data_IF_557918563964
#
_entry.id   IF_557918563964
#
_cell.length_a   1.000
_cell.length_b   1.000
_cell.length_c   1.000
_cell.angle_alpha   90.00
_cell.angle_beta   90.00
_cell.angle_gamma   90.00
#
_symmetry.space_group_name_H-M   'P 1'
#
loop_
_entity.id
_entity.type
_entity.pdbx_description
1 polymer ?
#
# COMPACT_ATOMS: atom_id res chain seq x y z
N UNK A 1 -4.74 -1.26 -56.14
CA UNK A 1 -4.19 -1.86 -55.00
C UNK A 1 -4.87 -1.46 -53.54
N UNK A 2 -5.26 -2.02 -52.61
CA UNK A 2 -5.88 -1.91 -51.53
C UNK A 2 -4.97 -1.50 -50.08
N UNK A 3 -4.88 -0.54 -49.08
CA UNK A 3 -4.97 -0.81 -47.97
C UNK A 3 -4.01 -0.81 -47.37
N UNK A 4 -3.33 -0.50 -46.62
CA UNK A 4 -2.40 -1.38 -45.31
C UNK A 4 -2.07 -0.04 -44.36
N UNK A 5 -3.10 -0.48 -43.15
CA UNK A 5 -3.44 0.95 -42.03
C UNK A 5 -1.57 1.58 -41.20
N UNK A 6 -1.45 2.18 -40.98
CA UNK A 6 -0.76 2.78 -39.70
C UNK A 6 -1.28 1.40 -38.44
N UNK A 7 -0.31 1.34 -38.35
CA UNK A 7 -0.44 0.42 -36.69
C UNK A 7 0.01 1.41 -35.69
N UNK A 8 -1.29 2.28 -35.10
CA UNK A 8 -0.99 2.69 -34.07
C UNK A 8 -0.55 1.70 -32.74
N UNK A 9 0.83 1.99 -32.41
CA UNK A 9 1.55 1.88 -31.50
C UNK A 9 1.41 3.16 -30.14
N UNK A 10 -0.12 3.51 -30.00
CA UNK A 10 -0.67 4.32 -28.73
C UNK A 10 -1.77 3.63 -28.13
N UNK A 11 -1.74 3.02 -27.52
CA UNK A 11 -2.36 3.12 -26.33
C UNK A 11 -1.43 2.56 -24.99
N UNK A 12 -0.66 2.38 -24.62
CA UNK A 12 -0.07 2.10 -23.26
C UNK A 12 0.95 3.68 -22.56
N UNK A 13 1.26 4.61 -23.87
CA UNK A 13 0.73 6.05 -23.16
C UNK A 13 -0.40 6.74 -22.53
N UNK A 14 -1.01 6.58 -23.05
CA UNK A 14 -2.20 7.27 -22.85
C UNK A 14 -3.08 6.51 -21.51
N UNK A 15 -2.90 5.32 -21.54
CA UNK A 15 -3.09 4.81 -20.33
C UNK A 15 -2.49 5.30 -19.03
N UNK A 16 -1.31 5.14 -19.00
CA UNK A 16 -0.51 5.91 -17.98
C UNK A 16 -0.59 7.65 -17.35
N UNK A 17 -0.85 8.08 -18.49
CA UNK A 17 -1.08 9.13 -18.36
C UNK A 17 -2.63 9.53 -18.20
N UNK A 18 -3.41 9.07 -18.05
CA UNK A 18 -4.86 9.14 -17.08
C UNK A 18 -5.47 8.38 -15.95
N UNK A 19 -4.40 7.72 -15.66
CA UNK A 19 -4.18 7.43 -14.07
C UNK A 19 -3.19 8.93 -13.33
N UNK A 20 -2.51 9.63 -13.85
CA UNK A 20 -2.69 10.89 -12.97
C UNK A 20 -3.26 11.81 -12.66
N UNK A 21 -4.44 11.67 -13.06
CA UNK A 21 -5.73 12.31 -13.28
C UNK A 21 -6.34 12.48 -12.10
N UNK A 22 -5.90 11.04 -10.78
CA UNK A 22 -7.04 10.93 -9.49
C UNK A 22 -6.00 10.76 -8.46
N UNK A 23 -4.88 11.26 -8.38
CA UNK A 23 -4.38 10.73 -7.22
C UNK A 23 -3.89 9.74 -6.70
N UNK A 24 -4.61 8.65 -7.99
CA UNK A 24 -3.98 7.27 -7.00
C UNK A 24 -2.64 6.71 -7.62
N UNK A 25 -1.38 6.58 -6.47
CA UNK A 25 -0.23 6.16 -7.26
C UNK A 25 -0.40 4.72 -7.21
N UNK A 26 -0.16 3.94 -8.18
CA UNK A 26 -0.07 2.30 -8.02
C UNK A 26 1.25 2.07 -7.65
N UNK A 27 1.61 1.22 -7.07
CA UNK A 27 2.83 0.79 -6.37
C UNK A 27 2.85 -0.99 -6.50
N UNK A 28 4.01 -1.41 -6.74
CA UNK A 28 4.46 -2.73 -7.37
C UNK A 28 4.55 -3.21 -5.64
N UNK A 29 4.36 -4.72 -5.90
CA UNK A 29 4.16 -5.52 -4.28
C UNK A 29 5.86 -6.17 -4.60
N UNK A 30 5.89 -6.70 -3.54
CA UNK A 30 7.18 -7.23 -3.30
C UNK A 30 7.24 -8.16 -2.03
N UNK A 31 8.49 -9.19 -2.13
CA UNK A 31 8.31 -10.43 -0.87
C UNK A 31 9.16 -9.60 -0.04
N UNK A 32 8.29 -9.94 1.58
CA UNK A 32 8.79 -9.82 2.43
C UNK A 32 9.60 -10.31 2.57
N UNK A 33 11.24 -9.34 3.41
CA UNK A 33 11.97 -10.02 4.06
C UNK A 33 11.95 -11.53 5.29
N UNK A 34 12.56 -11.83 5.62
CA UNK A 34 12.80 -13.45 5.95
C UNK A 34 13.14 -12.79 7.62
N UNK A 35 13.40 -12.01 8.09
CA UNK A 35 13.70 -11.61 9.34
C UNK A 35 14.58 -10.01 9.34
N UNK A 36 14.85 -9.32 10.57
CA UNK A 36 15.47 -8.38 11.16
C UNK A 36 14.13 -7.04 11.09
N UNK A 37 15.22 -5.96 11.76
CA UNK A 37 14.30 -4.82 12.10
C UNK A 37 14.24 -3.79 10.66
N UNK A 38 13.25 -3.26 10.25
CA UNK A 38 12.66 -2.40 9.01
C UNK A 38 12.24 -0.93 9.33
N UNK A 39 12.19 -0.66 8.89
CA UNK A 39 11.31 1.08 8.37
C UNK A 39 10.53 0.95 7.37
N UNK A 40 9.50 1.20 7.00
CA UNK A 40 8.51 1.41 6.26
C UNK A 40 7.08 2.53 6.43
N UNK A 41 7.31 3.16 5.03
CA UNK A 41 5.78 4.09 5.24
C UNK A 41 4.69 3.79 5.10
N UNK A 42 3.73 4.22 5.83
CA UNK A 42 2.23 3.08 6.00
C UNK A 42 1.23 4.29 5.16
N UNK A 43 0.36 3.53 4.32
CA UNK A 43 -0.56 4.32 3.77
C UNK A 43 -2.09 3.09 3.99
N UNK A 44 -3.37 4.10 3.29
CA UNK A 44 -4.09 3.25 3.11
C UNK A 44 -4.17 2.20 2.32
N UNK A 45 -4.81 0.98 2.32
CA UNK A 45 -4.75 0.40 1.03
C UNK A 45 -5.98 0.51 0.38
N UNK A 46 -6.16 0.66 -0.95
CA UNK A 46 -7.33 0.38 -1.73
C UNK A 46 -8.15 -0.44 -1.91
N UNK A 47 -9.29 -0.85 -1.35
CA UNK A 47 -9.33 -2.48 -1.42
C UNK A 47 -9.82 -3.08 -2.86
N UNK A 48 -10.41 -1.89 -3.60
CA UNK A 48 -10.60 -2.30 -4.89
C UNK A 48 -9.34 -2.60 -5.96
N UNK A 49 -7.79 -2.40 -5.51
CA UNK A 49 -7.13 -2.50 -6.17
C UNK A 49 -6.04 -4.25 -5.07
N UNK A 50 -6.57 -4.70 -4.21
CA UNK A 50 -6.07 -5.42 -3.32
C UNK A 50 -6.59 -7.09 -4.17
N UNK A 51 -7.61 -7.03 -5.12
CA UNK A 51 -7.89 -8.08 -5.44
C UNK A 51 -7.36 -8.41 -6.84
N UNK A 52 -6.27 -7.88 -7.24
CA UNK A 52 -5.11 -7.64 -8.59
C UNK A 52 -4.26 -8.64 -8.32
N UNK A 53 -4.55 -10.06 -9.22
CA UNK A 53 -3.66 -11.22 -9.59
C UNK A 53 -2.67 -11.40 -10.62
N UNK A 54 -1.34 -11.61 -10.48
CA UNK A 54 -0.58 -11.90 -11.22
C UNK A 54 0.96 -12.19 -11.19
N UNK A 55 1.88 -11.78 -11.76
CA UNK A 55 3.00 -11.88 -11.02
C UNK A 55 3.71 -10.56 -11.02
N UNK A 56 3.16 -9.56 -11.95
CA UNK A 56 3.11 -8.32 -11.70
C UNK A 56 2.12 -7.76 -11.01
N UNK A 57 1.99 -7.97 -9.56
CA UNK A 57 1.35 -7.58 -9.07
C UNK A 57 1.68 -6.30 -8.64
N UNK A 58 0.13 -4.89 -8.72
CA UNK A 58 0.37 -3.72 -8.16
C UNK A 58 -0.82 -3.64 -7.17
N UNK A 59 -0.54 -2.18 -6.11
CA UNK A 59 -1.83 -1.75 -5.75
C UNK A 59 -1.65 -0.38 -5.42
N UNK A 60 -3.32 0.00 -5.53
CA UNK A 60 -3.22 1.49 -5.37
C UNK A 60 -2.99 2.01 -4.05
N UNK A 61 -2.34 3.16 -3.59
CA UNK A 61 -2.39 3.64 -2.21
C UNK A 61 -3.25 4.55 -1.62
N UNK A 62 -4.06 4.54 -1.17
CA UNK A 62 -4.34 6.18 -0.08
C UNK A 62 -3.74 6.77 0.28
N UNK A 63 -3.57 8.46 0.26
CA UNK A 63 -3.07 8.87 1.26
C UNK A 63 -3.94 9.65 2.04
N UNK A 64 -3.29 10.17 3.36
CA UNK A 64 -4.00 10.86 4.77
C UNK A 64 -4.29 12.43 3.91
N UNK A 65 -5.73 12.40 3.68
CA UNK A 65 -6.03 13.88 3.22
C UNK A 65 -5.60 15.10 3.86
N UNK A 66 -5.42 15.15 5.60
CA UNK A 66 -4.93 15.94 6.40
C UNK A 66 -3.71 16.01 6.32
N UNK A 67 -3.11 15.33 5.52
CA UNK A 67 -1.87 15.77 5.60
C UNK A 67 -1.30 16.02 3.55
N UNK A 68 -2.03 15.93 3.15
CA UNK A 68 -1.82 16.36 1.22
C UNK A 68 -1.74 15.12 0.82
N UNK A 69 -2.45 14.33 1.35
CA UNK A 69 -2.42 12.70 0.94
C UNK A 69 -0.77 12.39 0.57
N UNK A 70 -0.16 12.12 1.95
CA UNK A 70 1.47 11.86 2.17
C UNK A 70 0.96 10.32 2.76
N UNK A 71 1.86 9.62 3.07
CA UNK A 71 2.19 8.09 4.21
C UNK A 71 1.48 8.96 5.08
N UNK A 72 0.49 8.11 6.47
CA UNK A 72 0.10 8.78 7.61
C UNK A 72 1.13 8.68 8.63
N UNK A 73 2.04 7.72 8.26
CA UNK A 73 3.43 7.90 9.24
C UNK A 73 4.84 6.94 8.93
N UNK A 74 5.43 6.71 9.63
CA UNK A 74 7.04 5.50 8.84
C UNK A 74 7.15 4.82 10.20
N UNK A 75 6.85 4.03 10.23
CA UNK A 75 6.25 2.68 10.87
C UNK A 75 7.98 1.43 10.99
N UNK A 76 8.06 1.43 12.82
CA UNK A 76 9.43 1.04 12.63
C UNK A 76 9.02 -0.61 13.09
N UNK A 77 10.05 -1.36 13.29
CA UNK A 77 9.35 -2.59 13.80
C UNK A 77 10.92 -4.24 13.42
N UNK A 78 10.16 -5.22 13.66
CA UNK A 78 11.27 -6.03 13.29
C UNK A 78 10.36 -7.27 12.65
N UNK A 79 10.73 -8.00 11.20
CA UNK A 79 10.14 -8.98 10.84
C UNK A 79 10.54 -10.34 11.39
N UNK A 80 9.69 -11.54 11.64
CA UNK A 80 10.11 -12.85 12.17
C UNK A 80 8.86 -13.54 11.65
N UNK A 81 9.11 -14.86 11.96
CA UNK A 81 8.23 -15.71 11.36
C UNK A 81 6.06 -15.93 11.24
N UNK A 82 6.03 -14.60 12.25
CA UNK A 82 4.65 -14.68 11.92
C UNK A 82 3.94 -12.89 11.16
N UNK A 83 5.28 -12.72 10.78
CA UNK A 83 4.92 -11.28 9.87
C UNK A 83 6.19 -10.11 10.39
N UNK A 84 5.53 -8.91 9.97
CA UNK A 84 6.12 -7.51 10.70
C UNK A 84 5.61 -6.95 11.93
N UNK A 85 6.13 -7.31 13.12
CA UNK A 85 6.02 -6.86 14.28
C UNK A 85 6.22 -5.12 14.87
N UNK A 86 4.80 -4.60 14.34
CA UNK A 86 5.73 -2.95 14.60
C UNK A 86 6.25 -2.90 16.27
N UNK A 87 6.75 -1.84 16.68
CA UNK A 87 7.02 -1.37 17.86
C UNK A 87 6.20 -0.32 18.66
N UNK A 88 6.07 -0.17 19.38
CA UNK A 88 5.09 0.15 20.46
C UNK A 88 4.75 1.37 20.17
N UNK A 89 5.94 2.46 19.87
CA UNK A 89 5.11 3.82 18.75
C UNK A 89 4.21 4.06 17.83
N UNK A 90 4.87 3.01 16.73
CA UNK A 90 4.21 2.87 15.25
C UNK A 90 2.92 1.91 15.70
N UNK A 91 2.60 0.79 16.57
CA UNK A 91 1.79 0.43 16.99
C UNK A 91 0.47 0.93 17.25
N UNK A 92 0.62 2.38 18.55
CA UNK A 92 -0.46 2.92 18.87
C UNK A 92 -0.61 3.88 17.36
N UNK A 93 0.43 4.64 17.11
CA UNK A 93 -0.22 5.35 16.22
C UNK A 93 -0.88 4.26 14.95
N UNK A 94 -1.14 3.32 14.53
CA UNK A 94 -1.73 2.12 13.84
C UNK A 94 -3.48 2.11 14.54
N UNK A 95 -3.14 1.95 15.94
CA UNK A 95 -4.29 1.80 16.60
C UNK A 95 -4.80 3.44 16.78
N UNK A 96 -4.57 4.25 16.35
CA UNK A 96 -5.29 5.82 16.02
C UNK A 96 -6.19 5.98 15.16
N UNK A 97 -5.54 5.05 14.08
CA UNK A 97 -5.87 5.34 12.67
C UNK A 97 -7.05 3.63 12.80
N UNK A 98 -7.04 2.81 13.15
CA UNK A 98 -8.49 2.29 13.24
C UNK A 98 -9.50 2.50 13.65
N UNK A 99 -10.70 2.19 12.31
CA UNK A 99 -11.64 2.99 12.38
C UNK A 99 -11.98 4.26 11.84
N UNK A 100 -10.73 4.93 11.48
CA UNK A 100 -10.69 6.11 10.99
C UNK A 100 -10.12 6.36 9.68
N UNK A 101 -9.73 5.40 8.83
CA UNK A 101 -9.21 5.00 7.51
C UNK A 101 -10.23 5.29 6.73
N UNK A 102 -11.56 5.37 6.58
CA UNK A 102 -12.35 6.00 5.54
C UNK A 102 -12.74 6.99 5.73
N UNK A 103 -12.57 7.92 6.54
CA UNK A 103 -12.50 9.22 6.81
C UNK A 103 -11.20 9.94 6.30
N UNK A 104 -10.15 9.47 6.98
CA UNK A 104 -8.81 9.93 6.80
C UNK A 104 -8.12 9.86 4.91
N UNK A 105 -9.13 9.02 4.48
CA UNK A 105 -8.63 8.60 3.14
C UNK A 105 -9.60 9.30 2.03
N UNK A 106 -10.72 9.32 2.44
CA UNK A 106 -11.88 9.56 1.56
C UNK A 106 -12.54 8.61 0.51
N UNK A 107 -12.14 7.36 1.19
CA UNK A 107 -12.52 6.21 1.12
C UNK A 107 -13.55 5.04 1.44
N UNK A 108 -14.18 5.33 1.23
CA UNK A 108 -14.95 4.24 2.49
C UNK A 108 -14.56 2.82 2.73
N UNK A 109 -14.09 2.43 1.44
CA UNK A 109 -13.84 1.04 1.63
C UNK A 109 -12.38 0.98 2.05
N UNK A 110 -11.16 1.97 2.50
CA UNK A 110 -9.98 1.79 2.73
C UNK A 110 -10.33 1.24 4.41
N UNK A 111 -10.22 0.05 4.62
CA UNK A 111 -10.41 -0.33 6.09
C UNK A 111 -8.94 -0.88 6.33
N UNK A 112 -7.83 -1.26 5.57
CA UNK A 112 -6.82 -1.78 5.43
C UNK A 112 -5.41 -0.71 5.37
N UNK A 113 -4.67 -1.24 6.14
CA UNK A 113 -3.00 -0.16 6.06
C UNK A 113 -2.07 -1.01 5.41
N UNK A 114 -1.04 -0.11 4.36
CA UNK A 114 0.09 -1.34 3.65
C UNK A 114 1.10 -0.50 4.08
N UNK A 115 2.01 -1.68 4.31
CA UNK A 115 3.43 -1.07 4.14
C UNK A 115 3.93 -0.82 3.02
N UNK A 116 4.67 0.10 3.01
CA UNK A 116 5.70 0.08 1.55
C UNK A 116 7.08 0.69 2.00
N UNK A 117 7.74 -0.20 0.87
CA UNK A 117 9.17 0.25 1.09
C UNK A 117 9.49 1.38 -0.19
N UNK A 118 10.34 2.29 0.35
CA UNK A 118 10.35 3.86 -0.14
C UNK A 118 11.46 3.69 -0.49
N UNK A 119 12.64 1.99 -0.51
CA UNK A 119 14.14 2.41 -0.33
C UNK A 119 14.44 1.78 -1.74
N UNK A 120 13.52 0.81 -2.35
CA UNK A 120 13.87 0.11 -3.86
C UNK A 120 13.95 1.12 -4.75
N UNK A 121 14.23 0.76 -5.68
CA UNK A 121 14.34 1.65 -7.37
C UNK A 121 12.81 2.05 -7.44
N UNK A 122 11.61 2.26 -6.91
CA UNK A 122 10.26 1.89 -7.26
C UNK A 122 9.79 1.68 -5.61
N UNK A 123 8.49 2.86 -5.08
CA UNK A 123 7.83 2.37 -3.72
C UNK A 123 7.29 0.96 -4.05
N UNK A 124 7.67 0.17 -3.05
CA UNK A 124 6.85 -1.65 -3.10
C UNK A 124 6.19 -1.55 -1.77
N UNK A 125 5.04 -1.92 -2.13
CA UNK A 125 3.84 -2.85 -1.04
C UNK A 125 4.37 -3.93 -0.47
N UNK A 126 4.74 -4.14 0.82
CA UNK A 126 5.72 -5.85 1.17
C UNK A 126 4.44 -6.32 2.34
N UNK A 127 3.76 -6.05 3.01
CA UNK A 127 2.68 -5.99 4.47
C UNK A 127 1.76 -5.68 4.19
N UNK A 128 0.49 -6.05 5.21
CA UNK A 128 -0.58 -5.46 5.34
C UNK A 128 -1.08 -5.69 6.90
N UNK A 129 -2.03 -4.43 7.12
CA UNK A 129 -2.12 -4.35 8.62
C UNK A 129 -3.61 -4.84 8.66
N UNK A 130 -4.45 -5.52 8.59
CA UNK A 130 -6.34 -4.98 8.78
C UNK A 130 -6.41 -4.69 10.09
N UNK A 131 -7.56 -3.97 10.32
CA UNK A 131 -8.37 -3.65 11.38
C UNK A 131 -8.71 -4.75 12.15
N UNK A 132 -9.29 -6.02 12.40
CA UNK A 132 -8.89 -7.14 13.04
C UNK A 132 -7.53 -7.34 13.96
N UNK A 133 -6.49 -6.89 13.12
CA UNK A 133 -5.23 -7.55 13.46
C UNK A 133 -4.58 -6.71 14.98
N UNK A 134 -5.31 -4.96 14.97
CA UNK A 134 -5.40 -3.92 15.43
C UNK A 134 -6.03 -4.28 17.09
N UNK A 135 -5.11 -5.08 17.73
CA UNK A 135 -6.75 -5.59 19.22
C UNK A 135 -6.17 -3.82 19.87
N UNK A 136 -6.73 -3.69 21.14
CA UNK A 136 -6.80 -2.41 21.74
C UNK A 136 -5.36 -2.88 22.94
N UNK A 137 -5.33 -4.61 23.19
CA UNK A 137 -3.98 -4.63 23.77
C UNK A 137 -2.99 -5.95 23.02
N UNK A 138 -1.87 -5.89 22.75
CA UNK A 138 -1.07 -6.84 22.12
C UNK A 138 -0.46 -6.33 20.67
N UNK A 139 0.81 -7.01 20.70
CA UNK A 139 1.89 -6.36 19.21
C UNK A 139 0.56 -6.25 17.96
N UNK A 140 0.86 -5.26 17.09
CA UNK A 140 0.30 -4.96 16.02
C UNK A 140 1.28 -5.95 14.37
N UNK A 141 0.75 -6.68 14.17
CA UNK A 141 1.64 -7.41 13.03
C UNK A 141 0.77 -7.16 12.18
N UNK A 142 1.88 -7.06 11.02
CA UNK A 142 1.76 -6.50 9.33
C UNK A 142 1.77 -8.28 9.07
N UNK A 143 0.86 -8.31 8.05
CA UNK A 143 0.96 -9.70 7.43
C UNK A 143 1.94 -9.51 5.85
N UNK A 144 2.87 -10.08 5.76
CA UNK A 144 3.14 -10.19 3.97
C UNK A 144 2.29 -10.24 3.10
N UNK A 145 2.55 -9.71 2.25
CA UNK A 145 1.69 -9.66 0.80
C UNK A 145 2.30 -10.75 -0.01
N UNK A 146 1.24 -12.00 -0.31
CA UNK A 146 1.91 -13.33 -1.24
C UNK A 146 1.28 -12.61 -2.42
#
# INVERSE_FOLDING_TARGET
>A
MTYGHPRRTLPLLLLAALLTLTGCTGVGVAGAPDSGSGSYQVWGLNEASSALTGDDRSVVLNGDLDNDSKPFFTAEGTWGAAGFTLDEASAERARDLTGKLPERTGDPDCVRLVLVDGRLLGDRAVATIAAGDVLESGPVVAIPLE
#
